data_IF_880485313210
#
_entry.id   IF_880485313210
#
_cell.length_a   1.000
_cell.length_b   1.000
_cell.length_c   1.000
_cell.angle_alpha   90.00
_cell.angle_beta   90.00
_cell.angle_gamma   90.00
#
_symmetry.space_group_name_H-M   'P 1'
#
loop_
_entity.id
_entity.type
_entity.pdbx_description
1 polymer ?
#
# COMPACT_ATOMS: atom_id res chain seq x y z
N UNK A 1 2.33 -35.75 26.30
CA UNK A 1 2.41 -36.10 25.00
C UNK A 1 2.83 -37.70 24.89
N UNK A 2 1.78 -38.65 24.66
CA UNK A 2 2.25 -39.78 25.03
C UNK A 2 3.28 -40.11 23.41
N UNK A 3 3.91 -41.73 24.06
CA UNK A 3 5.33 -42.16 23.67
C UNK A 3 5.29 -41.68 21.66
N UNK A 4 4.37 -42.73 21.40
CA UNK A 4 3.65 -42.86 20.07
C UNK A 4 3.30 -41.74 19.16
N UNK A 5 2.97 -40.53 20.34
CA UNK A 5 2.47 -39.21 19.46
C UNK A 5 3.97 -38.64 18.94
N UNK A 6 5.47 -38.33 20.22
CA UNK A 6 6.92 -38.10 19.68
C UNK A 6 6.99 -39.04 18.69
N UNK A 7 7.14 -40.35 18.43
CA UNK A 7 7.52 -40.68 17.28
C UNK A 7 7.66 -40.82 16.23
N UNK A 8 5.76 -40.58 16.24
CA UNK A 8 4.89 -40.03 14.71
C UNK A 8 5.90 -38.55 14.72
N UNK A 9 6.02 -37.65 15.27
CA UNK A 9 6.39 -36.60 15.10
C UNK A 9 8.08 -36.46 14.63
N UNK A 10 8.81 -37.57 14.87
CA UNK A 10 10.39 -37.48 14.57
C UNK A 10 10.34 -37.63 13.48
N UNK A 11 9.76 -39.32 12.68
CA UNK A 11 9.38 -39.50 11.38
C UNK A 11 9.03 -38.76 10.34
N UNK A 12 7.79 -37.66 10.71
CA UNK A 12 7.40 -36.40 9.94
C UNK A 12 8.46 -35.84 9.88
N UNK A 13 9.43 -35.51 10.92
CA UNK A 13 10.22 -34.39 10.78
C UNK A 13 11.27 -34.90 10.19
N UNK A 14 11.77 -36.40 9.96
CA UNK A 14 12.98 -36.41 9.30
C UNK A 14 12.59 -36.56 7.76
N UNK A 15 11.15 -36.92 7.72
CA UNK A 15 10.69 -36.98 6.21
C UNK A 15 11.00 -35.57 5.50
N UNK A 16 10.61 -34.90 6.56
CA UNK A 16 10.50 -33.21 5.57
C UNK A 16 12.22 -32.72 5.58
N UNK A 17 13.45 -33.29 6.28
CA UNK A 17 14.23 -32.67 6.24
C UNK A 17 14.90 -33.33 5.40
N UNK A 18 14.50 -35.01 4.66
CA UNK A 18 15.20 -35.31 3.36
C UNK A 18 13.88 -34.90 2.13
N UNK A 19 13.24 -34.14 1.87
CA UNK A 19 12.81 -33.33 0.84
C UNK A 19 13.39 -32.39 0.57
N UNK A 20 13.60 -32.20 -0.53
CA UNK A 20 14.69 -30.91 -0.79
C UNK A 20 13.82 -29.76 -1.58
N UNK A 21 12.87 -29.49 -1.25
CA UNK A 21 11.86 -28.24 -0.92
C UNK A 21 11.87 -27.50 0.26
N UNK A 22 12.21 -26.59 0.44
CA UNK A 22 12.96 -25.24 1.53
C UNK A 22 11.99 -25.14 2.09
N UNK A 23 10.17 -25.02 2.24
CA UNK A 23 9.31 -24.60 2.88
C UNK A 23 8.06 -25.54 2.12
N UNK A 24 8.18 -26.69 2.54
CA UNK A 24 6.76 -27.29 2.25
C UNK A 24 5.20 -27.43 3.38
N UNK A 25 5.91 -26.74 4.37
CA UNK A 25 4.71 -26.31 5.40
C UNK A 25 4.37 -25.45 5.72
N UNK A 26 2.79 -24.72 6.07
CA UNK A 26 2.84 -23.35 6.08
C UNK A 26 1.33 -23.43 7.26
N UNK A 27 1.15 -22.08 7.77
CA UNK A 27 0.37 -22.21 9.32
C UNK A 27 0.05 -20.58 9.40
N UNK A 28 -1.65 -20.11 9.75
CA UNK A 28 -1.67 -18.41 10.18
C UNK A 28 -1.36 -18.38 11.37
N UNK A 29 -0.42 -17.86 11.80
CA UNK A 29 0.08 -17.24 13.40
C UNK A 29 -0.95 -16.37 13.69
N UNK A 30 -1.62 -17.02 14.47
CA UNK A 30 -2.56 -15.89 15.80
C UNK A 30 -1.53 -15.77 16.99
N UNK A 31 -0.56 -15.21 16.83
CA UNK A 31 0.69 -15.08 18.21
C UNK A 31 0.19 -13.37 18.44
N UNK A 32 -0.06 -12.72 19.29
CA UNK A 32 0.42 -11.61 19.45
C UNK A 32 1.73 -10.52 19.32
N UNK A 33 2.49 -11.86 19.58
CA UNK A 33 4.08 -11.41 19.47
C UNK A 33 4.39 -10.73 18.04
N UNK A 34 3.50 -11.23 16.82
CA UNK A 34 3.91 -11.17 15.56
C UNK A 34 3.23 -9.91 15.13
N UNK A 35 2.19 -9.18 16.04
CA UNK A 35 1.71 -8.24 15.58
C UNK A 35 2.75 -6.92 14.74
N UNK A 36 3.90 -6.98 15.51
CA UNK A 36 4.60 -5.73 14.75
C UNK A 36 5.45 -6.30 13.36
N UNK A 37 5.16 -7.77 13.22
CA UNK A 37 5.65 -8.06 12.05
C UNK A 37 4.79 -7.71 10.93
N UNK A 38 3.19 -8.03 11.07
CA UNK A 38 1.99 -8.19 10.54
C UNK A 38 2.01 -6.44 10.24
N UNK A 39 2.41 -5.75 10.99
CA UNK A 39 1.95 -4.53 10.82
C UNK A 39 3.07 -3.93 9.62
N UNK A 40 4.76 -3.92 9.93
CA UNK A 40 5.70 -3.77 9.05
C UNK A 40 5.49 -4.37 7.77
N UNK A 41 4.70 -5.59 8.03
CA UNK A 41 4.60 -6.15 6.35
C UNK A 41 3.76 -5.72 5.91
N UNK A 42 2.32 -5.15 6.54
CA UNK A 42 1.71 -3.94 5.73
C UNK A 42 1.71 -2.51 5.06
N UNK A 43 2.79 -2.45 6.31
CA UNK A 43 3.17 -1.25 5.74
C UNK A 43 4.22 -0.73 4.67
N UNK A 44 5.03 -2.26 4.58
CA UNK A 44 5.69 -2.31 3.53
C UNK A 44 5.31 -2.48 1.95
N UNK A 45 3.73 -3.37 2.14
CA UNK A 45 2.85 -3.55 0.83
C UNK A 45 2.34 -2.02 0.54
N UNK A 46 1.96 -1.51 1.49
CA UNK A 46 1.30 0.11 1.28
C UNK A 46 2.59 0.73 0.01
N UNK A 47 4.34 0.89 0.86
CA UNK A 47 5.02 1.26 0.23
C UNK A 47 4.94 0.89 -1.29
N UNK A 48 5.01 -0.51 -1.45
CA UNK A 48 5.57 -0.77 -2.95
C UNK A 48 3.96 -0.48 -3.48
N UNK A 49 2.82 -0.88 -3.04
CA UNK A 49 1.79 -0.39 -3.92
C UNK A 49 1.66 1.09 -4.58
N UNK A 50 2.14 1.98 -3.51
CA UNK A 50 2.30 3.39 -3.86
C UNK A 50 3.65 3.88 -5.19
N UNK A 51 4.56 3.03 -4.90
CA UNK A 51 5.68 2.89 -6.12
C UNK A 51 5.11 2.63 -7.11
N UNK A 52 4.30 1.34 -7.05
CA UNK A 52 3.53 1.13 -8.65
C UNK A 52 2.30 2.30 -8.76
N UNK A 53 1.43 2.51 -8.06
CA UNK A 53 0.78 3.67 -9.16
C UNK A 53 1.24 5.01 -9.46
N UNK A 54 2.67 5.59 -8.72
CA UNK A 54 3.37 6.46 -9.11
C UNK A 54 4.02 6.40 -10.46
N UNK A 55 4.74 5.42 -11.12
CA UNK A 55 4.88 4.24 -11.89
C UNK A 55 4.07 4.65 -13.00
N UNK A 56 2.52 3.76 -12.89
CA UNK A 56 1.79 4.08 -13.62
C UNK A 56 1.11 5.71 -14.01
N UNK A 57 1.23 6.42 -12.88
CA UNK A 57 0.80 7.69 -13.09
C UNK A 57 1.69 8.14 -14.51
N UNK A 58 3.30 7.90 -13.87
CA UNK A 58 4.38 8.74 -14.64
C UNK A 58 3.94 8.02 -16.32
N UNK A 59 3.84 6.98 -16.63
CA UNK A 59 3.76 6.01 -18.45
C UNK A 59 2.46 6.95 -18.63
N UNK A 60 1.62 6.71 -17.90
CA UNK A 60 0.42 7.72 -18.80
C UNK A 60 0.39 8.99 -18.71
N UNK A 61 1.44 9.73 -18.07
CA UNK A 61 1.44 11.05 -18.42
C UNK A 61 2.51 11.04 -19.90
N UNK A 62 3.49 10.08 -19.76
CA UNK A 62 4.24 9.85 -21.08
C UNK A 62 3.50 9.73 -22.23
N UNK A 63 2.64 8.66 -22.62
CA UNK A 63 1.85 8.52 -23.65
C UNK A 63 1.11 9.92 -24.00
N UNK A 64 0.35 10.59 -22.48
CA UNK A 64 -0.86 11.83 -23.14
C UNK A 64 -0.14 12.53 -24.23
N UNK A 65 1.22 12.37 -24.08
CA UNK A 65 2.37 13.27 -24.90
C UNK A 65 2.36 13.10 -26.49
N UNK A 66 1.63 11.99 -26.66
CA UNK A 66 2.03 10.98 -27.78
C UNK A 66 0.77 11.02 -28.97
N UNK A 67 -0.91 10.70 -28.02
CA UNK A 67 -2.19 10.34 -28.84
C UNK A 67 -2.60 12.44 -28.63
N UNK A 68 -2.94 13.01 -29.40
CA UNK A 68 -3.53 13.80 -29.26
C UNK A 68 -4.90 13.42 -30.12
N UNK A 69 -5.78 13.30 -29.07
CA UNK A 69 -7.02 12.74 -29.68
C UNK A 69 -7.95 11.67 -28.74
N UNK A 70 -9.65 12.35 -28.01
CA UNK A 70 -10.50 11.75 -27.81
C UNK A 70 -10.20 10.68 -26.49
N UNK A 71 -9.04 10.06 -26.18
CA UNK A 71 -8.67 9.22 -25.02
C UNK A 71 -8.70 10.19 -23.62
N UNK A 72 -8.91 11.71 -23.95
CA UNK A 72 -8.75 12.37 -22.18
C UNK A 72 -9.29 12.23 -21.49
N UNK A 73 -10.78 12.04 -21.21
CA UNK A 73 -11.51 11.40 -20.03
C UNK A 73 -11.15 10.50 -19.17
N UNK A 74 -10.95 9.71 -19.78
CA UNK A 74 -10.62 8.27 -19.16
C UNK A 74 -8.87 8.21 -18.81
N UNK A 75 -8.10 9.17 -19.50
CA UNK A 75 -7.04 9.09 -18.89
C UNK A 75 -7.21 9.54 -17.56
N UNK A 76 -7.56 10.72 -17.80
CA UNK A 76 -8.11 11.83 -16.22
C UNK A 76 -8.46 11.10 -15.13
N UNK A 77 -9.39 10.70 -15.53
CA UNK A 77 -10.31 9.96 -14.35
C UNK A 77 -9.18 8.65 -13.43
N UNK A 78 -8.46 8.20 -14.54
CA UNK A 78 -7.37 7.36 -14.20
C UNK A 78 -6.38 8.11 -13.34
N UNK A 79 -5.89 8.73 -14.31
CA UNK A 79 -4.89 9.89 -13.06
C UNK A 79 -5.39 10.27 -12.03
N UNK A 80 -6.80 10.76 -11.70
CA UNK A 80 -7.05 11.49 -10.78
C UNK A 80 -7.25 10.38 -9.58
N UNK A 81 -7.39 9.46 -10.00
CA UNK A 81 -7.81 8.17 -9.28
C UNK A 81 -6.72 7.37 -8.61
N UNK A 82 -5.48 6.95 -9.83
CA UNK A 82 -4.34 6.86 -8.97
C UNK A 82 -3.58 7.36 -8.00
N UNK A 83 -3.57 9.08 -8.83
CA UNK A 83 -3.03 10.16 -7.57
C UNK A 83 -3.68 10.14 -5.83
N UNK A 84 -4.62 10.16 -5.74
CA UNK A 84 -5.66 9.89 -4.76
C UNK A 84 -5.44 8.48 -4.15
N UNK A 85 -4.95 7.42 -4.83
CA UNK A 85 -4.78 6.33 -4.08
C UNK A 85 -3.37 6.43 -3.11
N UNK A 86 -2.96 6.55 -4.41
CA UNK A 86 -0.92 6.92 -3.74
C UNK A 86 -1.34 7.95 -2.75
N UNK A 87 -1.59 8.94 -2.54
CA UNK A 87 -1.77 10.16 -1.50
C UNK A 87 -2.31 9.19 -0.04
N UNK A 88 -3.70 8.53 -0.55
CA UNK A 88 -4.05 7.82 0.57
C UNK A 88 -3.11 6.74 1.16
N UNK A 89 -2.94 5.96 0.26
CA UNK A 89 -2.38 5.02 1.14
C UNK A 89 -0.94 5.46 1.56
N UNK A 90 -0.20 6.15 1.20
CA UNK A 90 0.94 6.75 1.78
C UNK A 90 0.59 7.48 3.14
N UNK A 91 -0.38 7.96 3.07
CA UNK A 91 -0.69 8.62 4.14
C UNK A 91 -1.00 7.94 5.55
N UNK A 92 -2.14 6.23 5.52
CA UNK A 92 -1.75 5.51 5.41
C UNK A 92 -0.95 4.48 6.49
N UNK A 93 0.30 4.72 5.53
CA UNK A 93 1.64 4.40 6.83
C UNK A 93 2.15 4.89 7.83
N UNK A 94 1.51 6.21 8.18
CA UNK A 94 1.91 7.66 9.21
C UNK A 94 0.82 7.73 9.83
N UNK A 95 -0.40 7.53 9.45
CA UNK A 95 -1.75 7.50 10.43
C UNK A 95 -1.84 6.36 11.39
N UNK A 96 -2.31 6.52 12.72
CA UNK A 96 -2.98 5.59 13.38
C UNK A 96 -3.96 4.89 12.82
N UNK A 97 -4.16 3.49 12.48
CA UNK A 97 -5.07 3.12 12.49
C UNK A 97 -5.33 1.71 13.35
N UNK A 98 -7.14 1.44 13.75
CA UNK A 98 -7.39 0.56 14.81
C UNK A 98 -6.85 -0.71 14.30
N UNK A 99 -7.21 -1.12 13.09
CA UNK A 99 -6.45 -2.59 12.40
C UNK A 99 -4.96 -2.54 12.51
N UNK A 100 -4.42 -2.11 12.20
CA UNK A 100 -2.86 -2.01 12.15
C UNK A 100 -1.84 -2.27 13.08
N UNK A 101 -2.62 -1.34 14.10
CA UNK A 101 -1.73 -1.08 15.49
C UNK A 101 -0.27 -0.69 15.32
N UNK A 102 0.48 -0.37 14.57
CA UNK A 102 1.46 0.62 13.91
C UNK A 102 1.62 1.58 13.15
N UNK A 103 2.11 2.80 12.82
CA UNK A 103 2.77 3.21 12.30
C UNK A 103 4.17 4.10 11.74
N UNK A 104 4.31 4.22 11.25
CA UNK A 104 5.37 4.82 10.78
C UNK A 104 6.04 6.12 11.40
N UNK A 105 6.81 6.39 12.34
CA UNK A 105 7.09 7.77 13.27
C UNK A 105 8.29 8.92 11.94
N UNK A 106 7.51 9.85 11.44
CA UNK A 106 8.18 10.32 10.25
C UNK A 106 9.57 11.15 10.95
N UNK A 107 9.93 11.26 12.21
CA UNK A 107 10.96 11.19 12.91
C UNK A 107 12.43 10.36 12.71
N UNK A 108 11.61 8.92 12.25
CA UNK A 108 12.61 7.57 12.62
C UNK A 108 13.12 7.27 10.79
N UNK A 109 12.12 8.02 10.23
CA UNK A 109 12.28 8.21 8.60
C UNK A 109 13.13 8.98 7.96
N UNK A 110 13.37 10.16 8.47
CA UNK A 110 14.42 10.90 8.27
C UNK A 110 15.09 12.06 8.90
N UNK A 111 16.18 11.61 8.24
CA UNK A 111 17.35 12.51 9.26
C UNK A 111 17.51 13.62 8.99
N UNK A 112 18.28 14.03 9.78
CA UNK A 112 18.43 15.67 10.11
C UNK A 112 18.46 16.52 8.68
N UNK A 113 19.45 15.48 7.45
CA UNK A 113 19.90 16.27 6.28
C UNK A 113 19.00 15.90 5.22
N UNK A 114 17.84 15.69 5.80
CA UNK A 114 17.01 14.87 4.36
C UNK A 114 15.67 16.03 4.40
N UNK A 115 16.08 17.21 4.45
CA UNK A 115 14.90 18.72 4.12
C UNK A 115 13.91 18.40 3.25
N UNK A 116 14.60 18.21 2.30
CA UNK A 116 13.50 17.43 1.17
C UNK A 116 12.65 16.92 0.87
N UNK A 117 12.80 15.39 1.56
CA UNK A 117 11.89 14.72 2.05
C UNK A 117 10.83 14.73 2.89
N UNK A 118 11.37 15.32 4.05
CA UNK A 118 10.89 16.04 5.20
C UNK A 118 9.59 16.78 4.51
N UNK A 119 9.90 17.64 3.58
CA UNK A 119 9.02 18.63 3.40
C UNK A 119 7.99 18.08 2.40
N UNK A 120 9.09 17.00 1.71
CA UNK A 120 7.83 16.77 0.26
C UNK A 120 6.99 15.22 1.52
N UNK A 121 7.04 14.95 2.30
CA UNK A 121 6.47 13.83 3.13
C UNK A 121 5.14 15.16 4.15
N UNK A 122 5.43 16.13 4.33
CA UNK A 122 4.89 17.09 4.88
C UNK A 122 3.47 17.98 3.94
N UNK A 123 3.85 17.94 2.41
CA UNK A 123 2.73 18.85 1.54
C UNK A 123 2.24 17.02 1.49
N UNK A 124 2.39 15.92 1.25
CA UNK A 124 1.52 14.84 0.85
C UNK A 124 0.73 14.77 2.11
N UNK A 125 1.11 15.05 3.42
CA UNK A 125 0.06 14.43 4.26
C UNK A 125 -0.94 15.52 4.42
N UNK A 126 -0.45 17.17 4.16
CA UNK A 126 -1.23 17.98 4.14
C UNK A 126 -2.53 17.72 3.23
N UNK A 127 -2.13 17.35 1.92
CA UNK A 127 -3.09 17.13 0.51
C UNK A 127 -3.62 16.54 1.24
N UNK A 128 -3.85 15.27 2.16
CA UNK A 128 -4.27 14.23 2.46
C UNK A 128 -5.53 15.05 3.41
N UNK A 129 -4.62 15.69 4.08
CA UNK A 129 -5.46 16.71 5.12
C UNK A 129 -6.50 17.88 4.64
N UNK A 130 -5.81 18.67 4.04
CA UNK A 130 -6.64 19.63 3.06
C UNK A 130 -7.71 19.21 1.68
N UNK A 131 -7.40 17.82 1.24
CA UNK A 131 -7.92 17.44 -0.01
C UNK A 131 -9.63 16.42 0.10
N UNK A 132 -8.76 15.74 1.01
CA UNK A 132 -9.70 15.06 1.31
C UNK A 132 -10.77 14.86 2.92
N UNK A 133 -10.18 15.53 3.56
CA UNK A 133 -11.21 15.69 4.78
C UNK A 133 -11.97 16.68 4.58
N UNK A 134 -11.60 17.69 4.05
CA UNK A 134 -12.46 19.03 4.10
C UNK A 134 -12.52 19.34 2.41
N UNK A 135 -13.58 19.91 1.84
CA UNK A 135 -13.27 20.74 0.54
C UNK A 135 -13.07 21.92 0.77
N UNK A 136 -11.72 22.20 1.74
CA UNK A 136 -11.42 23.54 2.11
C UNK A 136 -11.15 24.06 1.26
N UNK A 137 -11.16 25.18 0.41
CA UNK A 137 -10.82 26.31 -0.32
C UNK A 137 -9.01 25.96 -0.96
N UNK A 138 -9.12 25.21 -2.12
CA UNK A 138 -7.81 24.61 -2.48
C UNK A 138 -7.70 25.26 -3.86
N UNK A 139 -6.61 25.75 -4.26
CA UNK A 139 -6.60 25.83 -5.26
C UNK A 139 -6.89 24.71 -6.57
N UNK A 140 -7.38 23.42 -6.19
CA UNK A 140 -6.90 22.65 -6.81
C UNK A 140 -8.03 22.42 -7.34
N UNK A 141 -9.29 22.92 -7.43
CA UNK A 141 -10.17 22.47 -8.26
C UNK A 141 -11.11 23.76 -8.33
N UNK A 142 -10.99 24.46 -9.43
CA UNK A 142 -11.85 25.22 -10.41
C UNK A 142 -13.21 25.13 -10.77
N UNK A 143 -14.51 25.32 -10.12
CA UNK A 143 -15.85 25.30 -11.17
C UNK A 143 -16.10 26.50 -11.83
N UNK A 144 -15.76 26.36 -13.57
CA UNK A 144 -16.78 26.57 -13.98
C UNK A 144 -18.08 27.27 -14.78
N UNK A 145 -18.74 27.77 -14.81
CA UNK A 145 -19.96 27.57 -14.55
C UNK A 145 -19.81 28.76 -15.95
N UNK A 146 -21.41 28.25 -16.87
CA UNK A 146 -21.01 28.81 -18.41
C UNK A 146 -22.54 28.75 -18.40
N UNK A 147 -23.05 30.19 -19.03
CA UNK A 147 -24.45 29.95 -19.92
C UNK A 147 -24.42 29.74 -21.48
N UNK A 148 -24.91 28.67 -21.53
CA UNK A 148 -25.08 28.31 -22.86
C UNK A 148 -26.19 28.90 -23.65
N UNK A 149 -26.27 29.61 -24.85
CA UNK A 149 -27.41 30.18 -25.44
C UNK A 149 -27.51 29.63 -26.90
N UNK A 150 -28.78 29.22 -26.77
CA UNK A 150 -29.07 28.35 -28.12
C UNK A 150 -30.38 29.43 -29.29
N UNK A 151 -30.19 30.19 -29.86
CA UNK A 151 -30.66 30.99 -30.67
C UNK A 151 -31.37 30.39 -31.93
N UNK A 152 -32.94 30.14 -32.14
CA UNK A 152 -33.01 29.20 -33.38
C UNK A 152 -34.46 30.87 -33.72
N UNK A 153 -34.30 31.19 -34.58
CA UNK A 153 -35.04 32.47 -34.99
C UNK A 153 -35.22 33.29 -34.17
N UNK A 154 -36.55 33.66 -33.78
CA UNK A 154 -36.75 34.73 -32.74
C UNK A 154 -36.55 34.07 -31.30
N UNK A 155 -36.83 32.72 -31.28
CA UNK A 155 -36.89 31.95 -29.28
C UNK A 155 -35.11 31.90 -28.56
N UNK A 156 -34.94 32.36 -27.77
CA UNK A 156 -34.00 32.73 -27.28
C UNK A 156 -34.25 31.63 -26.01
N UNK A 157 -33.01 30.16 -26.12
CA UNK A 157 -33.23 29.57 -24.34
C UNK A 157 -31.75 29.07 -24.13
N UNK A 158 -31.86 29.15 -22.94
CA UNK A 158 -30.35 29.33 -21.78
C UNK A 158 -30.37 27.89 -20.93
N UNK A 159 -29.07 27.23 -21.42
CA UNK A 159 -28.41 26.20 -20.42
C UNK A 159 -27.50 26.56 -19.37
N UNK A 160 -27.40 26.16 -18.34
CA UNK A 160 -26.68 26.44 -17.68
C UNK A 160 -25.47 25.49 -17.72
N UNK A 161 -24.66 24.82 -18.02
CA UNK A 161 -23.30 24.49 -17.70
C UNK A 161 -22.31 24.76 -17.30
N UNK A 162 -21.51 23.44 -16.18
CA UNK A 162 -20.35 23.79 -15.57
C UNK A 162 -19.17 23.24 -15.78
N UNK A 163 -17.66 23.18 -15.81
CA UNK A 163 -16.72 22.95 -16.06
C UNK A 163 -16.10 22.57 -14.87
N UNK A 164 -15.27 21.55 -14.47
CA UNK A 164 -14.67 21.10 -13.65
C UNK A 164 -13.13 21.34 -14.28
N UNK A 165 -12.36 22.22 -13.98
CA UNK A 165 -11.36 22.16 -14.21
C UNK A 165 -10.21 21.82 -12.68
N UNK A 166 -9.92 20.83 -12.34
CA UNK A 166 -9.10 19.81 -11.37
C UNK A 166 -7.60 20.50 -12.43
N UNK A 167 -7.05 21.13 -11.10
CA UNK A 167 -5.10 20.64 -11.02
C UNK A 167 -5.34 19.44 -10.48
N UNK A 168 -5.88 18.24 -11.18
CA UNK A 168 -5.38 17.07 -10.31
C UNK A 168 -4.35 16.20 -11.02
N UNK A 169 -3.30 16.64 -10.15
CA UNK A 169 -1.44 15.75 -10.14
C UNK A 169 -0.99 16.38 -9.77
N UNK A 170 0.26 15.71 -9.10
CA UNK A 170 1.62 16.41 -9.31
C UNK A 170 2.39 16.41 -10.82
N UNK A 171 3.11 17.52 -10.81
CA UNK A 171 3.51 17.58 -12.10
C UNK A 171 4.59 16.23 -12.58
N UNK A 172 5.28 15.73 -13.56
CA UNK A 172 6.17 14.90 -13.55
C UNK A 172 7.52 14.33 -12.89
N UNK A 173 7.79 16.03 -12.05
CA UNK A 173 8.81 16.18 -11.81
C UNK A 173 8.50 15.65 -9.82
N UNK A 174 7.41 16.13 -9.65
CA UNK A 174 6.87 16.13 -7.98
C UNK A 174 6.31 14.64 -7.92
N UNK A 175 6.18 14.10 -9.00
CA UNK A 175 5.62 12.32 -9.30
C UNK A 175 6.98 11.54 -9.08
N UNK A 176 8.18 12.12 -9.70
CA UNK A 176 9.38 11.32 -9.54
C UNK A 176 10.13 11.66 -8.15
N UNK A 177 10.34 13.11 -7.42
CA UNK A 177 10.28 12.84 -6.10
C UNK A 177 9.90 12.08 -5.33
N UNK A 178 8.20 12.53 -5.44
CA UNK A 178 7.67 11.03 -4.57
C UNK A 178 7.88 9.57 -4.31
N UNK A 179 8.61 9.51 -6.01
CA UNK A 179 8.96 8.13 -6.45
C UNK A 179 9.96 7.57 -5.32
N UNK A 180 10.92 8.96 -5.79
CA UNK A 180 11.91 8.82 -4.70
C UNK A 180 12.35 8.93 -3.29
N UNK A 181 11.00 9.52 -2.94
CA UNK A 181 10.77 9.10 -1.17
C UNK A 181 10.38 7.76 -0.95
N UNK A 182 9.73 7.34 -1.90
CA UNK A 182 8.88 5.78 -1.49
C UNK A 182 10.60 4.82 -1.62
N UNK A 183 11.01 4.82 -2.45
CA UNK A 183 12.63 4.67 -2.49
C UNK A 183 13.49 4.54 -1.47
N UNK A 184 13.48 5.53 -0.92
CA UNK A 184 13.96 6.41 0.36
C UNK A 184 13.66 5.29 1.61
N UNK A 185 12.33 5.51 1.84
CA UNK A 185 11.70 5.43 2.79
C UNK A 185 11.49 3.38 3.08
N UNK A 186 11.43 3.11 2.11
CA UNK A 186 10.62 1.18 1.69
C UNK A 186 11.98 0.70 2.27
N UNK A 187 13.21 0.77 1.86
CA UNK A 187 14.41 -0.32 3.12
C UNK A 187 14.38 -0.37 4.45
N UNK A 188 14.50 0.84 4.87
CA UNK A 188 14.43 1.63 6.40
C UNK A 188 12.95 0.55 7.27
N UNK A 189 11.84 0.70 6.38
CA UNK A 189 10.47 -0.06 6.76
C UNK A 189 10.92 -1.84 6.57
N UNK A 190 11.46 -2.69 5.24
CA UNK A 190 11.91 -3.44 5.37
C UNK A 190 12.92 -4.01 6.60
N UNK A 191 13.39 -3.26 6.93
CA UNK A 191 14.76 -3.14 7.82
C UNK A 191 14.00 -3.74 9.43
N UNK A 192 13.01 -2.54 9.54
CA UNK A 192 11.79 -2.67 11.05
C UNK A 192 11.13 -4.25 11.09
N UNK A 193 10.92 -4.04 9.78
CA UNK A 193 10.02 -5.78 9.55
C UNK A 193 10.64 -6.99 9.73
N UNK A 194 12.28 -7.08 9.02
CA UNK A 194 13.06 -8.30 9.57
C UNK A 194 13.57 -7.92 10.65
N UNK A 195 13.79 -7.21 11.88
CA UNK A 195 14.15 -6.95 12.73
C UNK A 195 12.89 -7.70 13.56
N UNK A 196 11.37 -7.12 13.53
CA UNK A 196 10.24 -7.88 13.97
C UNK A 196 10.64 -9.15 13.51
N UNK A 197 10.51 -9.95 12.45
CA UNK A 197 10.30 -11.30 12.07
C UNK A 197 11.16 -11.89 13.01
N UNK A 198 12.88 -11.03 13.45
CA UNK A 198 13.90 -12.16 14.14
C UNK A 198 13.08 -12.36 15.54
N UNK A 199 13.25 -11.14 16.55
CA UNK A 199 12.30 -10.92 17.47
C UNK A 199 11.57 -11.79 18.18
N UNK A 200 10.76 -12.02 16.83
CA UNK A 200 9.42 -12.93 17.39
C UNK A 200 10.36 -14.48 17.34
N UNK A 201 10.69 -14.86 16.14
CA UNK A 201 11.30 -16.10 16.03
C UNK A 201 12.46 -16.73 17.11
N UNK A 202 13.17 -15.14 17.59
CA UNK A 202 13.99 -15.79 18.66
C UNK A 202 13.43 -15.61 19.99
N UNK A 203 12.15 -15.21 20.10
CA UNK A 203 11.33 -15.35 21.36
C UNK A 203 10.40 -16.65 21.20
N UNK A 204 10.32 -17.13 20.15
CA UNK A 204 9.76 -18.72 20.46
C UNK A 204 10.39 -19.95 20.96
N UNK A 205 10.28 -20.57 21.75
CA UNK A 205 10.97 -22.04 22.74
C UNK A 205 10.96 -23.04 21.42
N UNK A 206 11.86 -23.77 21.72
CA UNK A 206 11.90 -25.07 20.82
C UNK A 206 10.56 -25.95 20.90
N UNK A 207 9.60 -26.02 22.27
CA UNK A 207 8.18 -26.89 21.95
C UNK A 207 7.27 -25.52 21.74
N UNK A 208 7.39 -24.43 21.48
CA UNK A 208 6.77 -23.46 20.79
C UNK A 208 6.68 -24.44 19.17
N UNK A 209 8.24 -23.54 18.75
CA UNK A 209 8.05 -24.21 17.24
C UNK A 209 8.08 -25.71 16.53
N UNK A 210 7.83 -26.78 17.67
CA UNK A 210 7.78 -27.99 17.27
C UNK A 210 6.09 -28.17 16.96
N UNK A 211 5.51 -27.17 18.42
CA UNK A 211 4.00 -27.02 18.61
C UNK A 211 3.31 -26.63 16.88
N UNK A 212 3.70 -25.26 16.72
CA UNK A 212 3.63 -24.83 15.17
C UNK A 212 3.63 -25.98 14.43
N UNK A 213 5.00 -26.83 14.23
CA UNK A 213 5.06 -27.69 13.14
C UNK A 213 4.32 -28.98 13.20
N UNK A 214 3.65 -28.76 14.07
CA UNK A 214 2.45 -29.89 14.02
C UNK A 214 1.81 -29.84 13.38
N UNK A 215 0.71 -28.06 14.10
CA UNK A 215 -0.57 -27.76 13.31
C UNK A 215 -0.27 -27.65 11.82
N UNK A 216 0.93 -27.11 11.45
CA UNK A 216 0.96 -27.02 9.89
C UNK A 216 1.15 -28.18 9.35
N UNK A 217 1.80 -29.13 9.46
CA UNK A 217 2.01 -30.74 9.17
C UNK A 217 -0.11 -31.08 8.74
N UNK A 218 -0.43 -30.98 10.12
CA UNK A 218 -2.14 -31.26 10.43
C UNK A 218 -2.95 -30.52 9.30
N UNK A 219 -2.66 -29.03 9.06
CA UNK A 219 -3.20 -28.56 8.13
C UNK A 219 -2.65 -28.99 6.34
N UNK A 220 -1.82 -29.34 6.37
CA UNK A 220 -1.38 -29.76 4.93
C UNK A 220 -1.90 -31.56 4.85
N UNK A 221 -1.93 -32.32 5.69
CA UNK A 221 -2.48 -33.67 6.14
C UNK A 221 -3.87 -33.38 5.75
N UNK A 222 -5.29 -32.42 6.27
CA UNK A 222 -6.39 -31.96 6.03
C UNK A 222 -6.73 -31.56 4.44
N UNK A 223 -5.59 -30.56 3.68
CA UNK A 223 -6.10 -30.18 2.53
C UNK A 223 -6.04 -31.53 1.16
N UNK A 224 -5.13 -32.65 1.71
CA UNK A 224 -4.61 -33.80 1.13
C UNK A 224 -6.13 -34.82 1.12
N UNK A 225 -6.78 -34.71 2.09
CA UNK A 225 -7.75 -35.62 2.74
C UNK A 225 -9.23 -35.09 1.61
N UNK A 226 -9.39 -33.49 1.68
CA UNK A 226 -10.39 -33.05 1.30
C UNK A 226 -11.24 -32.89 0.09
N UNK A 227 -10.22 -34.23 -0.99
CA UNK A 227 -10.95 -34.08 -1.75
C UNK A 227 -11.24 -35.33 -2.85
N UNK A 228 -11.94 -36.09 -1.60
CA UNK A 228 -13.31 -37.28 -1.93
C UNK A 228 -14.27 -36.84 -2.04
#
# INVERSE_FOLDING_TARGET
MDSDEIDKLNEIIESVRQSNNEFDYSIDLDDKRIKRYKGYASITFDLKLVGEFISLLLDLKAKVIEESGQNNRVNQLTERSLFISSIITYARCFTQTDGRGIKLESRDCFGEHQTSFKQLHKNLMDIRNEYLAHAGVSNSEKIYASANFNIHESDVSMKLSYEIIGQYGLSSKDLFEFLELIKYILPKTISKRDEASKAYLDSLTLEEKNGLLKKAIEKKTHANTGFV
#
